data_IF_318341082627
#
_entry.id   IF_318341082627
#
_cell.length_a   1.000
_cell.length_b   1.000
_cell.length_c   1.000
_cell.angle_alpha   90.00
_cell.angle_beta   90.00
_cell.angle_gamma   90.00
#
_symmetry.space_group_name_H-M   'P 1'
#
loop_
_entity.id
_entity.type
_entity.pdbx_description
1 polymer ?
#
# COMPACT_ATOMS: atom_id res chain seq x y z
N UNK A 1 11.05 -12.46 12.02
CA UNK A 1 11.18 -11.44 11.74
C UNK A 1 11.64 -11.14 10.80
N UNK A 2 10.82 -10.66 9.79
CA UNK A 2 11.24 -9.99 8.34
C UNK A 2 12.37 -8.98 8.40
N UNK A 3 13.42 -9.30 8.12
CA UNK A 3 14.74 -8.56 8.23
C UNK A 3 13.78 -6.89 7.24
N UNK A 4 14.05 -6.02 7.98
CA UNK A 4 13.81 -4.93 7.04
C UNK A 4 15.12 -4.82 5.78
N UNK A 5 14.43 -5.43 4.76
CA UNK A 5 15.27 -5.06 3.78
C UNK A 5 15.36 -4.12 2.50
N UNK A 6 16.02 -3.02 2.89
CA UNK A 6 16.30 -2.07 1.43
C UNK A 6 16.55 -2.39 0.61
N UNK A 7 16.10 -2.63 -0.35
CA UNK A 7 16.43 -2.71 -2.12
C UNK A 7 15.59 -2.73 -3.30
N UNK A 8 15.98 -2.60 -4.55
CA UNK A 8 15.30 -1.95 -5.11
C UNK A 8 15.03 -3.30 -6.43
N UNK A 9 13.59 -2.84 -6.94
CA UNK A 9 13.07 -4.05 -7.30
C UNK A 9 13.08 -3.53 -8.42
N UNK A 10 13.64 -4.34 -9.53
CA UNK A 10 14.02 -3.79 -11.09
C UNK A 10 13.28 -3.80 -11.98
N UNK A 11 12.82 -3.49 -13.59
CA UNK A 11 12.57 -3.88 -14.60
C UNK A 11 10.48 -4.27 -14.12
N UNK A 12 9.99 -3.36 -13.16
CA UNK A 12 8.49 -3.72 -12.96
C UNK A 12 7.88 -3.43 -14.47
N UNK A 13 7.23 -4.44 -14.82
CA UNK A 13 6.18 -4.09 -16.19
C UNK A 13 4.92 -3.70 -16.22
N UNK A 14 4.26 -3.18 -14.55
CA UNK A 14 3.23 -2.76 -14.77
C UNK A 14 3.45 -1.33 -13.60
N UNK A 15 4.65 -0.46 -13.19
CA UNK A 15 4.83 0.48 -12.56
C UNK A 15 5.37 1.39 -13.84
N UNK A 16 4.91 2.63 -13.92
CA UNK A 16 6.06 3.62 -14.42
C UNK A 16 6.90 4.24 -14.60
N UNK A 17 8.02 3.23 -13.88
CA UNK A 17 9.36 3.49 -13.34
C UNK A 17 10.15 2.04 -13.59
N UNK A 18 11.27 2.54 -14.05
CA UNK A 18 12.14 1.31 -14.56
C UNK A 18 12.20 1.06 -13.42
N UNK A 19 12.41 1.31 -12.37
CA UNK A 19 12.89 0.46 -10.72
C UNK A 19 12.03 0.56 -9.47
N UNK A 20 11.46 -0.08 -8.60
CA UNK A 20 10.83 0.57 -7.85
C UNK A 20 11.56 0.23 -6.25
N UNK A 21 11.57 0.89 -5.09
CA UNK A 21 11.90 0.50 -3.73
C UNK A 21 11.13 -0.53 -2.91
N UNK A 22 11.79 -1.30 -2.38
CA UNK A 22 11.14 -1.45 -0.80
C UNK A 22 11.99 -1.49 0.15
N UNK A 23 11.13 -1.37 1.23
CA UNK A 23 12.04 -1.46 2.32
C UNK A 23 11.63 -2.90 3.45
N UNK A 24 10.61 -3.82 3.07
CA UNK A 24 10.61 -4.61 3.28
C UNK A 24 10.64 -5.97 2.39
N UNK A 25 11.07 -7.66 2.76
CA UNK A 25 10.70 -8.87 1.89
C UNK A 25 9.25 -8.37 1.84
N UNK A 26 8.14 -8.37 2.52
CA UNK A 26 6.71 -8.70 2.07
C UNK A 26 6.23 -7.35 0.86
N UNK A 27 6.92 -6.24 1.30
CA UNK A 27 6.40 -5.62 -0.10
C UNK A 27 7.37 -6.06 -1.28
N UNK A 28 8.32 -6.70 -1.27
CA UNK A 28 9.20 -7.19 -2.71
C UNK A 28 8.30 -8.03 -3.42
N UNK A 29 7.48 -9.28 -2.46
CA UNK A 29 6.39 -10.04 -2.83
C UNK A 29 5.24 -9.29 -3.47
N UNK A 30 4.73 -8.19 -2.49
CA UNK A 30 3.73 -7.92 -3.21
C UNK A 30 3.86 -6.95 -4.56
N UNK A 31 5.11 -6.87 -4.51
CA UNK A 31 5.20 -6.29 -5.95
C UNK A 31 5.58 -7.38 -7.48
N UNK A 32 5.79 -8.23 -6.80
CA UNK A 32 6.34 -9.94 -7.87
C UNK A 32 4.62 -9.87 -8.13
N UNK A 33 3.82 -10.17 -6.91
CA UNK A 33 2.36 -10.49 -7.08
C UNK A 33 1.53 -10.08 -8.42
N UNK A 34 1.40 -8.24 -7.82
CA UNK A 34 1.09 -7.23 -8.23
C UNK A 34 1.61 -7.15 -9.90
N UNK A 35 2.83 -7.08 -10.02
CA UNK A 35 3.73 -7.29 -11.71
C UNK A 35 2.83 -8.66 -12.19
N UNK A 36 2.73 -9.27 -11.20
CA UNK A 36 2.42 -10.91 -12.12
C UNK A 36 0.65 -10.82 -12.58
N UNK A 37 -0.09 -10.54 -11.76
CA UNK A 37 -1.85 -10.16 -11.54
C UNK A 37 -1.99 -9.83 -12.80
N UNK A 38 -3.02 -11.10 -13.44
CA UNK A 38 -3.59 -10.16 -15.17
C UNK A 38 -4.94 -9.44 -14.65
N UNK A 39 -5.04 -8.94 -13.67
CA UNK A 39 -6.28 -8.00 -13.45
C UNK A 39 -5.45 -6.70 -12.86
N UNK A 40 -4.51 -7.02 -12.58
CA UNK A 40 -3.42 -5.50 -12.47
C UNK A 40 -3.66 -4.82 -14.14
N UNK A 41 -3.94 -3.93 -14.44
CA UNK A 41 -2.85 -2.56 -15.35
C UNK A 41 -1.73 -2.10 -14.82
N UNK A 42 -1.80 -1.44 -13.63
CA UNK A 42 -0.75 -0.77 -13.30
C UNK A 42 -0.68 -0.79 -12.02
N UNK A 43 0.26 -0.20 -11.32
CA UNK A 43 0.50 -0.50 -9.86
C UNK A 43 1.97 0.77 -9.51
N UNK A 44 2.06 1.64 -8.37
CA UNK A 44 2.98 2.22 -8.07
C UNK A 44 2.92 2.56 -6.51
N UNK A 45 4.43 2.38 -6.18
CA UNK A 45 4.90 2.80 -4.63
C UNK A 45 4.85 4.04 -4.53
N UNK A 46 5.80 4.82 -5.36
CA UNK A 46 5.70 6.08 -5.85
C UNK A 46 4.95 6.73 -6.08
N UNK A 47 3.42 6.74 -5.65
CA UNK A 47 1.83 7.48 -6.03
C UNK A 47 2.32 9.32 -5.17
N UNK A 48 2.81 9.28 -4.22
CA UNK A 48 3.05 11.03 -3.52
C UNK A 48 1.66 10.87 -2.62
N UNK A 49 0.78 9.94 -2.62
CA UNK A 49 -0.40 10.20 -1.13
C UNK A 49 0.14 10.42 -0.02
N UNK A 50 -0.52 11.48 0.65
CA UNK A 50 -0.10 11.27 2.32
C UNK A 50 -1.61 11.86 2.40
N UNK A 51 -2.23 10.93 3.53
CA UNK A 51 -3.40 10.43 3.96
C UNK A 51 -3.32 11.66 5.63
N UNK A 52 -4.38 12.05 5.60
CA UNK A 52 -4.36 13.03 7.04
C UNK A 52 -4.72 11.96 8.54
N UNK A 53 -4.30 11.67 9.25
CA UNK A 53 -5.43 11.21 10.06
C UNK A 53 -5.09 11.61 11.40
N UNK A 54 -5.99 11.40 12.99
CA UNK A 54 -5.75 12.21 14.19
C UNK A 54 -4.99 10.94 15.21
N UNK A 55 -4.33 11.42 15.43
CA UNK A 55 -3.84 10.19 16.74
C UNK A 55 -4.30 10.24 17.99
N UNK A 56 -4.22 9.34 19.06
CA UNK A 56 -4.68 9.49 20.05
C UNK A 56 -4.78 10.77 21.20
N UNK A 57 -3.34 11.05 20.81
CA UNK A 57 -3.39 12.70 21.47
C UNK A 57 -3.87 13.96 20.57
N UNK A 58 -5.09 13.31 19.36
CA UNK A 58 -5.33 14.57 18.86
C UNK A 58 -4.80 15.24 18.26
N UNK A 59 -3.13 14.96 18.08
CA UNK A 59 -2.37 15.63 16.49
C UNK A 59 -3.24 15.14 15.47
N UNK A 60 -2.44 16.18 14.50
CA UNK A 60 -2.85 16.19 12.87
C UNK A 60 -1.37 14.93 12.81
N UNK A 61 -1.72 13.69 11.95
CA UNK A 61 -0.28 13.17 11.10
C UNK A 61 -0.85 12.72 9.97
N UNK A 62 0.03 12.35 8.85
CA UNK A 62 -0.01 11.58 7.69
C UNK A 62 0.76 10.56 7.63
N UNK A 63 -0.41 9.94 6.73
CA UNK A 63 0.17 8.17 6.73
C UNK A 63 0.55 8.25 5.10
N UNK A 64 1.61 7.69 4.83
CA UNK A 64 1.70 7.11 3.45
C UNK A 64 1.01 6.09 3.40
N UNK A 65 0.24 5.13 2.18
CA UNK A 65 -0.10 4.09 2.16
C UNK A 65 1.26 4.00 0.71
N UNK A 66 1.20 2.01 0.98
CA UNK A 66 2.60 1.20 -0.11
C UNK A 66 2.50 1.31 -1.06
N UNK A 67 0.75 0.82 -1.81
CA UNK A 67 0.51 1.28 -3.39
C UNK A 67 -0.60 1.73 -3.40
N UNK A 68 -0.64 2.11 -4.88
CA UNK A 68 -1.46 2.54 -5.77
C UNK A 68 -2.05 1.20 -6.62
N UNK A 69 -2.84 1.03 -6.41
CA UNK A 69 -3.18 0.01 -8.27
C UNK A 69 -4.38 0.60 -8.67
N UNK A 70 -4.25 -0.02 -10.11
CA UNK A 70 -5.52 0.36 -11.29
C UNK A 70 -5.47 -0.80 -11.60
N UNK A 71 -6.77 -1.48 -11.63
CA UNK A 71 -7.43 -2.85 -12.24
C UNK A 71 -7.94 -2.78 -13.55
N UNK A 72 -7.93 -3.49 -14.31
CA UNK A 72 -8.54 -3.82 -15.70
C UNK A 72 -9.84 -3.12 -15.87
N UNK A 73 -10.97 -3.28 -14.67
CA UNK A 73 -12.30 -2.36 -14.70
C UNK A 73 -12.10 -1.12 -14.47
N UNK A 74 -11.27 -0.73 -14.14
CA UNK A 74 -10.83 1.03 -14.04
C UNK A 74 -10.91 0.87 -12.43
N UNK A 75 -11.61 -0.09 -11.56
CA UNK A 75 -11.55 0.19 -10.28
C UNK A 75 -9.76 0.75 -9.65
N UNK A 76 -9.69 1.39 -8.41
CA UNK A 76 -8.62 1.90 -7.92
C UNK A 76 -8.51 1.25 -6.42
N UNK A 77 -7.45 0.79 -5.93
CA UNK A 77 -7.39 0.38 -4.86
C UNK A 77 -5.96 1.34 -4.01
N UNK A 78 -5.88 1.36 -2.88
CA UNK A 78 -4.89 1.73 -2.46
C UNK A 78 -4.55 0.67 -1.22
N UNK A 79 -3.53 0.21 -1.22
CA UNK A 79 -2.66 -1.40 -0.62
C UNK A 79 -2.02 -0.93 0.56
N UNK A 80 -2.21 -1.35 1.38
CA UNK A 80 -1.38 -1.48 2.39
C UNK A 80 -0.71 -2.83 2.56
N UNK A 81 0.78 -2.71 2.64
CA UNK A 81 1.01 -4.22 3.38
C UNK A 81 1.44 -4.43 4.21
N UNK A 82 0.79 -5.81 5.75
CA UNK A 82 1.15 -5.60 6.75
C UNK A 82 1.45 -7.02 7.16
N UNK A 83 2.54 -7.23 7.90
CA UNK A 83 2.53 -9.12 8.57
C UNK A 83 0.86 -9.13 9.43
N UNK A 84 0.35 -10.37 9.39
CA UNK A 84 -0.98 -10.70 9.84
C UNK A 84 -0.49 -10.24 11.88
N UNK A 85 0.91 -10.59 11.78
CA UNK A 85 0.90 -10.47 13.53
C UNK A 85 0.94 -9.06 13.98
N UNK A 86 0.44 -8.16 13.10
CA UNK A 86 0.71 -6.74 13.06
C UNK A 86 -0.48 -5.83 12.95
N UNK A 87 -1.26 -6.25 12.32
CA UNK A 87 -2.99 -5.70 12.01
C UNK A 87 -3.62 -5.23 13.33
N UNK A 88 -3.41 -5.96 14.49
CA UNK A 88 -4.62 -5.16 15.50
C UNK A 88 -4.44 -3.80 16.46
N UNK A 89 -3.09 -3.13 15.77
CA UNK A 89 -2.94 -2.68 17.06
C UNK A 89 -3.89 -1.58 16.80
N UNK A 90 -4.22 -0.58 17.80
CA UNK A 90 -4.58 0.54 17.67
C UNK A 90 -4.76 1.96 17.30
N UNK A 91 -3.46 2.28 16.51
CA UNK A 91 -3.06 2.71 16.00
C UNK A 91 -2.95 2.66 14.14
N UNK A 92 -3.18 1.24 14.16
CA UNK A 92 -3.39 0.69 12.94
C UNK A 92 -5.23 0.83 12.69
N UNK A 93 -5.68 0.83 13.32
CA UNK A 93 -7.08 0.36 13.06
C UNK A 93 -7.70 2.03 13.14
N UNK A 94 -6.81 3.14 13.90
CA UNK A 94 -7.09 4.57 13.64
C UNK A 94 -6.41 5.11 12.27
N UNK A 95 -5.58 4.41 11.50
CA UNK A 95 -4.83 4.96 10.01
C UNK A 95 -5.86 4.19 8.57
N UNK A 96 -6.22 3.07 9.32
CA UNK A 96 -7.12 2.08 8.40
C UNK A 96 -8.39 2.84 7.94
N UNK A 97 -8.63 2.99 9.23
CA UNK A 97 -10.49 3.92 9.23
C UNK A 97 -10.35 5.28 8.20
N UNK A 98 -9.16 5.78 8.71
CA UNK A 98 -9.14 7.17 7.61
C UNK A 98 -8.75 7.07 6.25
N UNK A 99 -8.07 5.87 6.45
CA UNK A 99 -7.71 5.79 4.79
C UNK A 99 -8.81 4.67 4.29
N UNK A 100 -9.77 3.87 4.88
CA UNK A 100 -11.21 3.86 4.18
C UNK A 100 -11.81 5.26 3.73
N UNK A 101 -11.93 5.84 4.58
CA UNK A 101 -12.74 7.20 4.34
C UNK A 101 -12.31 7.92 3.25
N UNK A 102 -10.94 7.87 3.35
CA UNK A 102 -10.18 8.99 2.15
C UNK A 102 -10.29 8.35 0.83
N UNK A 103 -10.18 6.84 0.49
CA UNK A 103 -10.59 5.94 -0.46
C UNK A 103 -12.09 6.28 -0.83
N UNK A 104 -13.14 5.78 0.12
CA UNK A 104 -14.43 5.98 -0.22
C UNK A 104 -15.11 7.34 -0.64
N UNK A 105 -14.05 8.57 -0.35
CA UNK A 105 -14.64 10.06 -1.26
C UNK A 105 -14.08 10.01 -2.48
N UNK A 106 -13.60 9.12 -2.68
CA UNK A 106 -12.45 9.34 -4.47
C UNK A 106 -13.13 8.29 -4.85
N UNK A 107 -14.31 7.37 -4.37
CA UNK A 107 -14.54 6.30 -5.50
C UNK A 107 -13.65 5.01 -5.62
N UNK A 108 -12.43 5.15 -4.28
CA UNK A 108 -11.35 4.42 -4.44
C UNK A 108 -11.41 3.29 -3.43
N UNK A 109 -11.01 1.84 -3.56
CA UNK A 109 -10.95 0.94 -1.98
C UNK A 109 -9.73 0.92 -1.49
N UNK A 110 -9.79 0.60 -0.15
CA UNK A 110 -8.68 0.62 0.68
C UNK A 110 -8.41 -1.08 1.08
N UNK A 111 -7.03 -1.48 0.68
CA UNK A 111 -7.37 -2.69 1.26
C UNK A 111 -5.92 -3.06 1.54
N UNK A 112 -6.13 -4.01 3.02
CA UNK A 112 -4.72 -4.32 3.82
C UNK A 112 -4.90 -5.43 3.49
N UNK A 113 -2.94 -5.68 2.83
CA UNK A 113 -2.61 -6.85 2.08
C UNK A 113 -2.05 -7.91 3.05
N UNK A 114 -1.94 -9.04 2.89
CA UNK A 114 -1.31 -9.45 4.04
C UNK A 114 -1.13 -10.64 2.95
N UNK A 115 0.64 -10.96 3.26
CA UNK A 115 0.79 -12.33 2.30
C UNK A 115 1.61 -13.71 3.51
N UNK A 116 0.61 -14.84 3.46
CA UNK A 116 1.11 -15.54 3.82
C UNK A 116 2.19 -17.25 3.12
#
# INVERSE_FOLDING_TARGET
>A
MPVSKHDIYWEPKKSPYNFEKYDSKLECWMMEKLDADPTVTKWMKRHGISIPWIDVQKHQRRYVPDFIVEYINGHKSILEVKDPSRVDSDEVKRKRKAAEMWCKKRGMEYVVATID
#
